data_IF_124665776460
#
_entry.id   IF_124665776460
#
_cell.length_a   1.000
_cell.length_b   1.000
_cell.length_c   1.000
_cell.angle_alpha   90.00
_cell.angle_beta   90.00
_cell.angle_gamma   90.00
#
_symmetry.space_group_name_H-M   'P 1'
#
loop_
_entity.id
_entity.type
_entity.pdbx_description
1 polymer ?
#
# COMPACT_ATOMS: atom_id res chain seq x y z
N UNK A 1 20.70 -8.17 -9.25
CA UNK A 1 21.12 -6.92 -8.28
C UNK A 1 21.00 -6.02 -10.03
N UNK A 2 20.08 -4.79 -9.73
CA UNK A 2 20.07 -3.49 -10.82
C UNK A 2 20.72 -2.66 -10.05
N UNK A 3 21.85 -1.49 -10.47
CA UNK A 3 22.41 -0.64 -10.29
C UNK A 3 21.62 0.14 -9.46
N UNK A 4 21.46 0.68 -8.09
CA UNK A 4 20.80 1.53 -7.28
C UNK A 4 20.40 2.74 -8.05
N UNK A 5 20.78 2.90 -9.20
CA UNK A 5 20.91 4.17 -10.00
C UNK A 5 20.43 4.30 -11.47
N UNK A 6 19.69 3.14 -11.61
CA UNK A 6 18.75 2.92 -12.77
C UNK A 6 18.32 4.37 -13.32
N UNK A 7 18.95 5.41 -14.04
CA UNK A 7 18.04 6.95 -14.64
C UNK A 7 16.82 6.50 -15.03
N UNK A 8 16.68 5.38 -15.63
CA UNK A 8 15.73 4.86 -16.83
C UNK A 8 14.33 5.02 -16.01
N UNK A 9 13.66 5.59 -16.31
CA UNK A 9 12.00 5.43 -15.70
C UNK A 9 11.02 4.41 -16.00
N UNK A 10 10.69 3.30 -17.01
CA UNK A 10 10.86 2.49 -17.32
C UNK A 10 11.69 0.99 -16.72
N UNK A 11 12.56 1.49 -15.83
CA UNK A 11 12.83 0.51 -15.09
C UNK A 11 12.35 0.11 -13.43
N UNK A 12 12.31 1.35 -12.87
CA UNK A 12 11.60 1.53 -11.80
C UNK A 12 9.96 0.74 -11.94
N UNK A 13 9.38 1.08 -13.29
CA UNK A 13 7.84 0.75 -13.57
C UNK A 13 7.83 -0.53 -13.48
N UNK A 14 8.76 -1.31 -14.37
CA UNK A 14 9.05 -2.47 -14.69
C UNK A 14 9.12 -3.60 -12.99
N UNK A 15 9.92 -2.35 -11.66
CA UNK A 15 10.36 -3.02 -10.27
C UNK A 15 9.22 -2.75 -9.67
N UNK A 16 8.54 -1.68 -9.66
CA UNK A 16 7.47 -1.60 -8.92
C UNK A 16 6.00 -2.53 -9.58
N UNK A 17 5.73 -2.39 -10.62
CA UNK A 17 5.20 -3.69 -11.51
C UNK A 17 4.95 -5.35 -10.80
N UNK A 18 6.06 -5.44 -10.41
CA UNK A 18 6.93 -6.83 -9.95
C UNK A 18 6.49 -6.94 -8.20
N UNK A 19 6.54 -5.82 -7.93
CA UNK A 19 5.96 -5.43 -6.36
C UNK A 19 4.58 -5.75 -6.19
N UNK A 20 3.79 -4.96 -6.78
CA UNK A 20 2.28 -4.64 -6.92
C UNK A 20 1.98 -6.94 -7.35
N UNK A 21 2.63 -7.48 -8.20
CA UNK A 21 2.11 -9.04 -8.15
C UNK A 21 1.98 -9.81 -7.00
N UNK A 22 3.35 -9.19 -6.18
CA UNK A 22 3.48 -9.56 -4.95
C UNK A 22 2.67 -9.63 -3.97
N UNK A 23 2.36 -8.31 -4.23
CA UNK A 23 0.74 -7.67 -3.24
C UNK A 23 0.22 -8.60 -3.61
N UNK A 24 -0.16 -8.92 -4.65
CA UNK A 24 -1.55 -9.70 -5.45
C UNK A 24 -1.59 -11.15 -5.04
N UNK A 25 0.02 -11.50 -4.86
CA UNK A 25 -0.23 -13.00 -4.16
C UNK A 25 -0.44 -13.41 -2.90
N UNK A 26 0.31 -12.54 -1.67
CA UNK A 26 0.39 -12.16 -0.60
C UNK A 26 -0.71 -11.87 -0.05
N UNK A 27 -1.83 -11.20 -0.36
CA UNK A 27 -3.23 -10.88 -0.01
C UNK A 27 -4.34 -12.20 -0.87
N UNK A 28 -3.44 -13.37 -1.19
CA UNK A 28 -4.18 -14.59 -1.74
C UNK A 28 -3.46 -15.63 -0.68
N UNK A 29 -2.55 -15.36 0.20
CA UNK A 29 -2.10 -16.22 1.37
C UNK A 29 -2.47 -15.87 2.88
N UNK A 30 -3.56 -14.64 2.64
CA UNK A 30 -3.82 -13.99 3.69
C UNK A 30 -2.83 -13.53 4.55
N UNK A 31 -1.68 -12.64 4.28
CA UNK A 31 -1.03 -12.13 5.08
C UNK A 31 -0.86 -10.90 3.98
N UNK A 32 -1.48 -9.84 4.72
CA UNK A 32 -1.85 -8.27 4.71
C UNK A 32 -0.78 -7.51 5.34
N UNK A 33 0.02 -8.53 6.22
CA UNK A 33 1.11 -7.25 6.78
C UNK A 33 2.24 -7.10 5.83
N UNK A 34 2.65 -8.43 5.18
CA UNK A 34 3.45 -8.57 4.02
C UNK A 34 3.35 -7.87 2.98
N UNK A 35 1.98 -7.89 2.66
CA UNK A 35 1.24 -7.15 1.26
C UNK A 35 0.98 -5.40 1.31
N UNK A 36 1.09 -4.87 3.01
CA UNK A 36 1.11 -3.76 3.18
C UNK A 36 2.66 -3.26 3.01
N UNK A 37 3.48 -3.99 3.16
CA UNK A 37 5.10 -3.54 3.02
C UNK A 37 5.78 -3.41 1.54
N UNK A 38 5.02 -4.46 0.71
CA UNK A 38 5.48 -4.40 -0.73
C UNK A 38 4.62 -3.65 -1.69
N UNK A 39 3.54 -3.28 -0.92
CA UNK A 39 2.90 -2.10 -1.22
C UNK A 39 3.51 -0.70 -1.23
N UNK A 40 3.57 -0.51 -0.21
CA UNK A 40 4.32 0.84 -0.17
C UNK A 40 5.80 0.78 -1.04
N UNK A 41 6.02 -0.10 -0.81
CA UNK A 41 7.61 -0.16 -1.88
C UNK A 41 7.03 -0.08 -3.21
N UNK A 42 5.99 -0.72 -3.79
CA UNK A 42 5.76 -0.43 -5.17
C UNK A 42 5.20 0.85 -5.46
N UNK A 43 4.61 1.55 -4.74
CA UNK A 43 4.22 2.99 -4.94
C UNK A 43 5.43 4.06 -4.87
N UNK A 44 6.01 3.68 -3.49
CA UNK A 44 7.24 4.63 -3.99
C UNK A 44 8.29 4.54 -5.26
N UNK A 45 8.34 3.15 -5.96
CA UNK A 45 8.80 3.22 -7.28
C UNK A 45 8.21 3.59 -8.11
N UNK A 46 6.72 3.51 -8.33
CA UNK A 46 6.30 4.14 -8.85
C UNK A 46 6.34 5.77 -9.32
N UNK A 47 6.30 6.34 -7.65
CA UNK A 47 6.81 7.92 -7.91
C UNK A 47 7.69 8.04 -8.41
N UNK A 48 8.45 7.43 -7.74
CA UNK A 48 10.36 7.64 -8.56
C UNK A 48 9.76 7.29 -10.01
N UNK A 49 9.94 6.72 -10.60
CA UNK A 49 9.38 6.51 -12.17
C UNK A 49 8.77 7.81 -12.67
N UNK A 50 7.73 8.28 -11.80
CA UNK A 50 6.93 9.47 -12.26
C UNK A 50 8.21 10.76 -12.36
N UNK A 51 8.29 10.63 -11.11
CA UNK A 51 9.42 11.76 -10.82
C UNK A 51 10.80 12.03 -12.15
N UNK A 52 11.39 11.01 -12.02
CA UNK A 52 12.69 10.27 -13.29
C UNK A 52 11.85 11.02 -14.47
N UNK A 53 10.60 10.61 -15.28
CA UNK A 53 10.01 10.72 -16.36
C UNK A 53 9.77 12.65 -16.11
N UNK A 54 9.45 13.05 -15.44
CA UNK A 54 9.43 14.68 -15.72
C UNK A 54 10.78 15.38 -15.10
N UNK A 55 12.04 14.88 -15.17
CA UNK A 55 13.22 15.35 -14.84
C UNK A 55 13.64 15.52 -13.50
N UNK A 56 13.32 14.98 -12.88
CA UNK A 56 13.65 15.09 -11.32
C UNK A 56 14.57 14.54 -10.79
N UNK A 57 16.04 15.08 -10.61
CA UNK A 57 17.22 14.24 -10.19
C UNK A 57 16.96 13.84 -8.59
N UNK A 58 17.25 12.47 -8.57
CA UNK A 58 17.62 11.59 -7.79
C UNK A 58 17.85 11.86 -6.54
N UNK A 59 16.65 12.73 -5.52
CA UNK A 59 16.78 12.96 -3.93
C UNK A 59 17.25 11.27 -3.64
N UNK A 60 17.62 11.35 -2.14
CA UNK A 60 17.71 10.29 -1.58
C UNK A 60 16.87 10.51 -0.51
N UNK A 61 15.45 10.20 -0.91
CA UNK A 61 14.31 10.95 -0.14
C UNK A 61 13.96 9.57 -0.31
N UNK A 62 13.22 8.61 1.17
CA UNK A 62 13.20 7.44 1.54
C UNK A 62 11.43 7.76 1.90
N UNK A 63 10.90 9.04 2.18
CA UNK A 63 9.93 9.54 2.82
C UNK A 63 8.66 9.49 1.28
N UNK A 64 7.96 8.94 1.08
CA UNK A 64 6.73 8.92 0.45
C UNK A 64 5.53 9.96 0.59
N UNK A 65 5.73 10.50 1.64
CA UNK A 65 4.69 11.87 1.31
C UNK A 65 5.61 12.83 0.97
N UNK A 66 7.00 13.29 1.61
CA UNK A 66 7.98 13.57 0.16
C UNK A 66 8.05 13.56 -0.82
N UNK A 67 8.07 12.58 -1.41
CA UNK A 67 8.28 12.16 -3.14
C UNK A 67 6.34 12.27 -3.19
N UNK A 68 5.80 11.89 -2.84
CA UNK A 68 4.12 12.21 -3.26
C UNK A 68 3.92 13.95 -3.56
N UNK A 69 4.18 14.38 -2.63
CA UNK A 69 4.67 16.37 -2.99
C UNK A 69 5.23 16.56 -3.56
N UNK A 70 6.62 16.34 -3.53
CA UNK A 70 7.16 16.57 -5.53
C UNK A 70 6.84 16.04 -6.42
N UNK A 71 5.94 15.28 -6.59
CA UNK A 71 4.77 14.75 -7.49
C UNK A 71 3.21 15.47 -7.63
N UNK A 72 3.12 15.81 -6.87
CA UNK A 72 1.93 17.05 -7.22
C UNK A 72 2.67 18.41 -7.81
N UNK A 73 3.93 18.62 -7.38
CA UNK A 73 4.23 19.54 -8.48
C UNK A 73 4.15 19.83 -9.62
N UNK A 74 4.10 18.73 -10.21
CA UNK A 74 3.93 18.29 -11.59
C UNK A 74 2.82 17.89 -12.22
N UNK A 75 2.13 17.02 -11.25
CA UNK A 75 0.65 16.74 -11.67
C UNK A 75 -0.37 16.81 -10.30
N UNK A 76 -1.12 17.83 -10.45
CA UNK A 76 -2.01 18.36 -9.04
C UNK A 76 -2.98 17.21 -9.13
N UNK A 77 -3.64 16.41 -10.43
CA UNK A 77 -4.66 15.45 -10.17
C UNK A 77 -4.84 14.31 -9.50
N UNK A 78 -3.10 13.93 -8.73
CA UNK A 78 -2.54 12.88 -7.29
C UNK A 78 -2.92 13.40 -6.36
N UNK A 79 -3.78 14.23 -6.08
CA UNK A 79 -4.25 15.05 -4.83
C UNK A 79 -5.37 14.53 -4.71
N UNK A 80 -6.08 13.91 -5.32
CA UNK A 80 -7.79 13.51 -5.85
C UNK A 80 -7.56 11.96 -5.20
N UNK A 81 -7.94 11.70 -3.77
CA UNK A 81 -8.13 10.73 -3.13
C UNK A 81 -9.04 11.30 -2.52
N UNK A 82 -10.51 11.81 -2.70
CA UNK A 82 -11.74 11.36 -2.50
C UNK A 82 -12.19 10.18 -1.68
N UNK A 83 -11.00 10.35 -0.81
CA UNK A 83 -11.74 8.26 0.32
C UNK A 83 -12.91 9.15 1.16
N UNK A 84 -14.34 9.25 -0.16
CA UNK A 84 -15.32 8.88 0.66
C UNK A 84 -15.44 7.47 1.52
N UNK A 85 -15.06 7.66 2.82
CA UNK A 85 -14.54 6.33 3.91
C UNK A 85 -16.62 6.21 3.70
N UNK A 86 -16.56 5.12 2.69
CA UNK A 86 -17.80 4.25 3.35
C UNK A 86 -17.34 3.34 4.20
N UNK A 87 -17.61 3.61 5.62
CA UNK A 87 -17.63 2.62 6.52
C UNK A 87 -17.92 1.54 6.58
N UNK A 88 -17.21 0.58 5.59
CA UNK A 88 -17.55 -1.04 6.13
C UNK A 88 -16.81 -1.49 7.54
N UNK A 89 -17.96 -1.93 8.03
CA UNK A 89 -17.97 -2.34 9.33
C UNK A 89 -16.69 -3.36 9.64
N UNK A 90 -15.19 -3.15 10.22
CA UNK A 90 -14.47 -4.10 10.68
C UNK A 90 -15.59 -5.02 11.71
N UNK A 91 -16.21 -6.06 11.34
CA UNK A 91 -16.09 -7.33 12.01
C UNK A 91 -14.72 -7.15 13.41
N UNK A 92 -15.02 -6.96 14.25
CA UNK A 92 -14.18 -7.10 15.19
C UNK A 92 -13.90 -9.02 14.99
N UNK A 93 -12.61 -9.56 15.20
CA UNK A 93 -12.49 -10.61 15.18
C UNK A 93 -12.45 -10.96 16.33
N UNK A 94 -13.01 -11.89 17.20
CA UNK A 94 -12.93 -12.43 19.04
C UNK A 94 -11.65 -13.03 18.92
N UNK A 95 -10.76 -12.23 20.06
CA UNK A 95 -9.36 -12.85 20.11
C UNK A 95 -9.53 -14.20 21.04
N UNK A 96 -9.60 -15.33 20.31
CA UNK A 96 -9.89 -16.74 21.26
C UNK A 96 -8.60 -16.63 22.10
N UNK A 97 -8.66 -16.44 23.60
CA UNK A 97 -8.70 -17.27 24.35
C UNK A 97 -8.96 -16.55 25.99
N UNK A 98 -10.04 -17.46 26.15
CA UNK A 98 -9.91 -17.42 27.55
C UNK A 98 -10.94 -18.05 28.14
N UNK A 99 -11.56 -19.42 28.06
CA UNK A 99 -11.84 -20.21 29.43
C UNK A 99 -13.92 -19.56 29.49
N UNK A 100 -14.59 -20.86 29.12
CA UNK A 100 -15.87 -21.49 30.18
C UNK A 100 -16.77 -20.59 30.58
N UNK A 101 -17.66 -20.35 29.91
CA UNK A 101 -19.17 -20.31 30.45
C UNK A 101 -20.43 -20.33 29.79
N UNK A 102 -21.22 -21.72 29.85
CA UNK A 102 -22.06 -22.06 29.20
C UNK A 102 -23.60 -20.57 29.58
N UNK A 103 -23.49 -19.72 29.21
CA UNK A 103 -24.80 -18.72 29.15
C UNK A 103 -25.41 -17.52 28.18
N UNK A 104 -25.12 -18.14 26.98
CA UNK A 104 -26.03 -16.96 25.88
C UNK A 104 -26.07 -17.28 24.45
N UNK A 105 -26.99 -18.46 24.82
CA UNK A 105 -27.56 -18.99 23.71
C UNK A 105 -29.18 -18.54 23.70
N UNK A 106 -29.73 -18.19 24.47
CA UNK A 106 -31.36 -17.70 24.91
C UNK A 106 -32.01 -16.75 25.27
N UNK A 107 -31.21 -15.56 23.97
CA UNK A 107 -31.86 -14.46 23.99
C UNK A 107 -32.31 -13.95 23.15
N UNK A 108 -32.41 -14.79 21.84
CA UNK A 108 -32.92 -14.08 20.10
C UNK A 108 -34.00 -14.82 19.36
N UNK A 109 -34.97 -15.12 20.55
CA UNK A 109 -36.18 -15.35 19.68
C UNK A 109 -37.85 -15.65 20.49
N UNK A 110 -37.59 -14.20 21.43
CA UNK A 110 -38.51 -13.95 22.12
C UNK A 110 -39.13 -12.61 22.90
#
# INVERSE_FOLDING_TARGET
MLPEESLYPADWLRIAEKDLGRVEHLLGVEDPEAAGFFLQQAVEKFLKAFLLSKGWELERIHDLEALLNAALVYDSSLTKTSISNSTRKVKCWPRASTLSAKHFAELADS
#
